data_IF_290694858122
#
_entry.id   IF_290694858122
#
_cell.length_a   1.000
_cell.length_b   1.000
_cell.length_c   1.000
_cell.angle_alpha   90.00
_cell.angle_beta   90.00
_cell.angle_gamma   90.00
#
_symmetry.space_group_name_H-M   'P 1'
#
loop_
_entity.id
_entity.type
_entity.pdbx_description
1 polymer ?
#
# COMPACT_ATOMS: atom_id res chain seq x y z
N UNK A 1 5.00 -9.35 -11.70
CA UNK A 1 4.67 -8.07 -11.77
C UNK A 1 5.06 -6.66 -11.49
N UNK A 2 5.28 -5.92 -12.87
CA UNK A 2 5.78 -4.43 -12.81
C UNK A 2 4.38 -3.50 -11.46
N UNK A 3 4.98 -3.22 -10.41
CA UNK A 3 4.77 -1.81 -9.55
C UNK A 3 4.97 -0.78 -9.69
N UNK A 4 4.91 0.09 -10.78
CA UNK A 4 5.77 1.36 -10.79
C UNK A 4 4.88 2.56 -9.90
N UNK A 5 5.42 2.93 -9.10
CA UNK A 5 5.38 3.53 -7.94
C UNK A 5 4.83 4.90 -8.57
N UNK A 6 5.21 5.24 -9.73
CA UNK A 6 4.77 6.74 -10.32
C UNK A 6 3.36 6.55 -10.58
N UNK A 7 3.09 5.61 -11.02
CA UNK A 7 1.98 5.18 -12.02
C UNK A 7 0.68 5.31 -11.07
N UNK A 8 0.58 5.78 -9.96
CA UNK A 8 -0.77 5.91 -9.17
C UNK A 8 -1.83 6.59 -9.57
N UNK A 9 -1.55 7.31 -10.20
CA UNK A 9 -2.67 8.50 -10.71
C UNK A 9 -3.54 8.15 -12.08
N UNK A 10 -2.80 7.19 -12.77
CA UNK A 10 -3.00 5.98 -14.10
C UNK A 10 -4.03 5.15 -13.52
N UNK A 11 -3.22 4.62 -12.27
CA UNK A 11 -3.76 3.16 -11.65
C UNK A 11 -5.34 3.26 -10.74
N UNK A 12 -5.81 4.67 -10.14
CA UNK A 12 -6.23 5.04 -9.60
C UNK A 12 -7.31 6.04 -10.09
N UNK A 13 -7.79 6.40 -11.29
CA UNK A 13 -8.39 7.97 -11.71
C UNK A 13 -8.91 8.77 -10.56
N UNK A 14 -9.62 7.99 -9.85
CA UNK A 14 -10.13 9.06 -8.96
C UNK A 14 -9.21 9.59 -7.53
N UNK A 15 -8.27 8.73 -7.24
CA UNK A 15 -6.97 9.55 -6.62
C UNK A 15 -6.74 11.02 -6.62
N UNK A 16 -6.78 11.79 -5.72
CA UNK A 16 -6.13 13.35 -6.57
C UNK A 16 -4.62 13.10 -6.77
N UNK A 17 -4.18 14.13 -8.28
CA UNK A 17 -2.63 13.83 -8.31
C UNK A 17 -2.00 14.19 -7.59
N UNK A 18 -2.23 15.00 -6.85
CA UNK A 18 -0.79 15.52 -5.59
C UNK A 18 -0.91 14.42 -4.71
N UNK A 19 -1.19 13.39 -3.90
CA UNK A 19 -2.08 12.32 -3.20
C UNK A 19 -1.35 10.99 -3.75
N UNK A 20 -1.41 11.21 -4.83
CA UNK A 20 -0.96 10.45 -6.01
C UNK A 20 0.55 10.36 -5.88
N UNK A 21 1.48 11.49 -6.31
CA UNK A 21 2.10 11.72 -6.31
C UNK A 21 3.29 11.52 -4.93
N UNK A 22 2.44 12.42 -4.11
CA UNK A 22 3.02 12.41 -2.41
C UNK A 22 3.67 11.01 -2.05
N UNK A 23 2.06 9.91 -2.14
CA UNK A 23 2.60 8.44 -1.78
C UNK A 23 3.35 7.74 -2.49
N UNK A 24 3.70 8.01 -4.05
CA UNK A 24 4.86 7.36 -4.94
C UNK A 24 6.02 7.69 -4.65
N UNK A 25 6.45 9.23 -4.06
CA UNK A 25 7.70 9.78 -3.77
C UNK A 25 8.01 9.35 -2.39
N UNK A 26 6.81 8.63 -1.84
CA UNK A 26 7.46 8.13 -0.08
C UNK A 26 7.66 6.92 0.00
N UNK A 27 6.62 6.17 -0.77
CA UNK A 27 7.38 5.27 -1.03
C UNK A 27 8.75 4.76 -1.79
N UNK A 28 9.35 5.83 -2.84
CA UNK A 28 10.59 5.63 -3.54
C UNK A 28 11.59 6.22 -1.86
N UNK A 29 11.31 6.89 -1.09
CA UNK A 29 11.91 6.98 0.22
C UNK A 29 11.95 6.22 1.20
N UNK A 30 11.33 5.89 1.46
CA UNK A 30 10.89 4.36 2.17
C UNK A 30 12.00 3.28 1.87
N UNK A 31 11.55 3.19 0.42
CA UNK A 31 12.69 2.21 0.23
C UNK A 31 14.03 2.51 0.12
N UNK A 32 14.51 3.47 -0.34
CA UNK A 32 15.78 4.01 -0.36
C UNK A 32 16.30 4.10 0.95
N UNK A 33 15.67 4.11 1.88
CA UNK A 33 16.10 4.57 3.24
C UNK A 33 16.30 3.16 4.29
N UNK A 34 16.18 1.83 3.06
CA UNK A 34 16.34 0.62 3.44
C UNK A 34 17.77 0.28 2.09
N UNK A 35 18.13 1.20 1.76
CA UNK A 35 19.22 0.53 0.53
C UNK A 35 18.74 -0.11 -0.45
N UNK A 36 17.33 0.34 -1.38
CA UNK A 36 16.64 -0.62 -2.21
C UNK A 36 16.70 0.49 -3.43
N UNK A 37 17.32 -0.77 -4.62
CA UNK A 37 17.27 0.10 -5.66
C UNK A 37 15.71 0.05 -6.69
N UNK A 38 15.48 0.94 -7.68
CA UNK A 38 14.29 0.58 -8.47
C UNK A 38 14.59 -0.57 -9.26
N UNK A 39 13.60 -1.35 -8.87
CA UNK A 39 13.23 -3.00 -9.84
C UNK A 39 13.65 -4.03 -8.99
N UNK A 40 13.86 -3.50 -6.99
CA UNK A 40 13.80 -4.66 -5.92
C UNK A 40 12.08 -5.43 -6.09
N UNK A 41 12.61 -6.68 -5.99
CA UNK A 41 11.75 -7.70 -5.67
C UNK A 41 11.03 -7.26 -4.66
N UNK A 42 9.77 -7.68 -4.70
CA UNK A 42 8.58 -7.23 -3.72
C UNK A 42 7.93 -8.66 -3.75
N UNK A 43 8.35 -9.57 -2.15
CA UNK A 43 7.60 -11.06 -2.02
C UNK A 43 6.18 -10.63 -1.41
N UNK A 44 5.18 -11.32 -2.35
CA UNK A 44 4.14 -10.77 -2.22
C UNK A 44 2.98 -12.15 -1.80
N UNK A 45 2.27 -11.92 -0.71
CA UNK A 45 1.34 -13.10 -0.23
C UNK A 45 0.31 -12.40 -0.39
N UNK A 46 -1.03 -13.11 -1.22
CA UNK A 46 -2.25 -12.59 -1.78
C UNK A 46 -2.89 -13.53 -1.62
N UNK A 47 -3.83 -13.26 -0.09
CA UNK A 47 -4.73 -14.49 -0.04
C UNK A 47 -3.75 -15.66 0.43
N UNK A 48 -3.96 -16.28 -0.36
CA UNK A 48 -2.99 -17.83 -0.67
C UNK A 48 -1.92 -17.60 -1.70
N UNK A 49 -1.74 -16.93 -2.71
CA UNK A 49 -1.18 -16.61 -3.61
C UNK A 49 0.11 -15.88 -3.87
N UNK A 50 1.60 -16.47 -4.58
CA UNK A 50 2.44 -15.68 -3.90
C UNK A 50 3.14 -15.13 -5.58
N UNK A 51 1.97 -14.42 -5.94
CA UNK A 51 2.62 -13.57 -7.38
C UNK A 51 3.74 -13.05 -7.21
N UNK A 52 4.76 -12.81 -8.05
CA UNK A 52 6.07 -12.16 -8.18
C UNK A 52 6.07 -11.11 -8.80
N UNK A 53 6.46 -9.94 -7.70
CA UNK A 53 6.57 -8.61 -8.20
C UNK A 53 7.95 -7.86 -8.08
N UNK A 54 7.89 -6.73 -8.34
CA UNK A 54 9.39 -5.70 -8.68
C UNK A 54 8.66 -4.41 -8.54
N UNK A 55 9.41 -3.65 -7.48
CA UNK A 55 8.66 -2.11 -7.56
C UNK A 55 9.43 -1.26 -8.22
N UNK A 56 9.14 -0.37 -8.84
CA UNK A 56 9.99 0.31 -9.96
C UNK A 56 9.53 1.93 -9.07
N UNK A 57 10.42 3.08 -9.33
CA UNK A 57 10.42 4.08 -9.03
C UNK A 57 11.37 5.08 -9.30
N UNK A 58 10.87 6.31 -9.78
CA UNK A 58 12.20 7.61 -10.16
C UNK A 58 13.13 7.90 -8.98
N UNK A 59 14.16 7.94 -8.54
CA UNK A 59 15.17 8.08 -7.48
C UNK A 59 14.72 9.43 -7.08
N UNK A 60 14.55 9.25 -5.51
CA UNK A 60 13.64 11.14 -4.99
C UNK A 60 14.86 11.72 -5.04
N UNK A 61 14.37 12.82 -5.73
CA UNK A 61 15.11 14.24 -5.76
C UNK A 61 15.17 14.95 -4.40
N UNK A 62 15.08 13.95 -3.44
CA UNK A 62 14.70 14.64 -2.03
C UNK A 62 15.90 15.12 -1.11
N UNK A 63 16.73 16.19 -1.58
CA UNK A 63 17.75 16.60 -0.80
C UNK A 63 17.58 16.52 0.85
N UNK A 64 17.20 15.99 1.82
CA UNK A 64 17.11 16.29 3.99
C UNK A 64 15.99 15.81 3.66
N UNK A 65 15.92 14.18 3.27
CA UNK A 65 14.99 13.03 3.64
C UNK A 65 15.00 12.53 5.26
N UNK A 66 16.04 13.20 5.90
CA UNK A 66 16.40 12.90 7.38
C UNK A 66 15.53 13.84 8.12
N UNK A 67 15.06 15.10 7.51
CA UNK A 67 13.99 16.16 8.37
C UNK A 67 12.35 15.34 8.13
N UNK A 68 12.18 14.28 7.45
CA UNK A 68 11.16 13.59 7.55
C UNK A 68 10.96 12.44 8.70
N UNK A 69 9.56 12.23 9.48
CA UNK A 69 9.17 11.71 10.27
C UNK A 69 9.05 10.35 10.04
N UNK A 70 10.09 9.47 10.45
CA UNK A 70 10.25 8.05 9.87
C UNK A 70 9.16 6.99 10.07
N UNK A 71 8.50 7.14 11.08
CA UNK A 71 7.15 6.33 11.16
C UNK A 71 5.95 7.02 10.36
N UNK A 72 5.46 8.25 9.81
CA UNK A 72 4.84 8.39 8.50
C UNK A 72 5.45 8.11 7.48
N UNK A 73 7.22 8.22 6.97
CA UNK A 73 7.57 7.98 5.95
C UNK A 73 6.79 6.68 5.79
N UNK A 74 7.50 5.28 6.92
CA UNK A 74 7.18 4.09 6.42
C UNK A 74 5.29 3.86 6.36
N UNK A 75 4.41 4.16 7.12
CA UNK A 75 2.82 4.42 6.74
C UNK A 75 2.60 5.15 5.33
N UNK A 76 3.44 5.79 4.87
CA UNK A 76 2.77 6.61 3.72
C UNK A 76 3.55 5.56 2.54
N UNK A 77 4.37 5.34 2.62
CA UNK A 77 4.96 4.33 1.62
C UNK A 77 4.26 2.83 1.24
N UNK A 78 3.61 2.43 2.75
CA UNK A 78 2.99 1.20 2.51
C UNK A 78 1.95 1.41 1.46
N UNK A 79 1.18 2.40 1.74
CA UNK A 79 0.01 3.02 1.06
C UNK A 79 0.23 3.22 -0.36
N UNK A 80 1.67 3.59 -0.78
CA UNK A 80 2.10 3.84 -2.30
C UNK A 80 2.01 2.26 -3.21
N UNK A 81 2.94 1.20 -2.00
CA UNK A 81 3.08 -0.10 -2.31
C UNK A 81 2.00 -0.30 -2.69
N UNK A 82 0.80 -0.71 -1.23
CA UNK A 82 -0.47 -1.46 -1.62
C UNK A 82 -1.28 -1.22 -2.77
N UNK A 83 -1.29 0.35 -3.00
CA UNK A 83 -2.42 0.86 -4.10
C UNK A 83 -2.25 0.24 -5.22
N UNK A 84 -0.74 0.47 -5.58
CA UNK A 84 0.24 -0.12 -7.32
C UNK A 84 -0.39 -1.65 -6.91
N UNK A 85 -0.31 -2.72 -6.08
CA UNK A 85 -0.31 -3.91 -5.51
C UNK A 85 -1.66 -4.21 -5.81
N UNK A 86 -2.78 -3.84 -5.09
CA UNK A 86 -4.05 -4.01 -5.36
C UNK A 86 -4.68 -3.95 -7.09
N UNK A 87 -4.18 -2.42 -7.52
CA UNK A 87 -4.42 -2.38 -8.85
C UNK A 87 -3.97 -3.87 -9.83
N UNK A 88 -2.56 -3.56 -9.28
CA UNK A 88 -1.74 -4.66 -10.55
C UNK A 88 -2.36 -5.97 -10.53
N UNK A 89 -2.45 -6.52 -9.51
CA UNK A 89 -2.48 -7.57 -9.26
C UNK A 89 -4.23 -7.98 -8.86
N UNK A 90 -5.02 -7.23 -8.60
CA UNK A 90 -6.37 -8.05 -8.54
C UNK A 90 -7.27 -6.69 -9.12
N UNK A 91 -6.66 -5.77 -9.84
CA UNK A 91 -7.71 -4.63 -10.66
C UNK A 91 -8.35 -3.85 -10.21
N UNK A 92 -7.97 -3.68 -8.52
CA UNK A 92 -9.03 -2.67 -7.76
C UNK A 92 -8.29 -1.19 -8.22
N UNK A 93 -9.81 -0.43 -7.31
CA UNK A 93 -9.29 1.11 -8.01
C UNK A 93 -9.94 1.86 -6.99
N UNK A 94 -9.25 2.84 -6.58
CA UNK A 94 -10.03 4.08 -5.25
C UNK A 94 -10.93 4.34 -5.52
N UNK A 95 -11.96 4.31 -4.72
CA UNK A 95 -13.24 5.60 -4.91
C UNK A 95 -12.59 6.68 -4.30
N UNK A 96 -12.57 6.87 -2.73
CA UNK A 96 -12.52 7.66 -1.59
C UNK A 96 -11.29 7.13 -0.49
N UNK A 97 -10.48 8.67 0.09
CA UNK A 97 -10.08 8.00 1.52
C UNK A 97 -11.14 7.81 2.47
N UNK A 98 -11.34 6.74 3.09
CA UNK A 98 -12.68 7.07 4.33
C UNK A 98 -11.58 7.53 5.52
N UNK A 99 -12.76 8.30 5.85
CA UNK A 99 -12.61 9.35 7.32
C UNK A 99 -12.38 8.06 8.75
N UNK A 100 -11.97 9.65 9.90
CA UNK A 100 -11.56 8.71 10.64
C UNK A 100 -12.83 8.05 11.64
N UNK A 101 -13.14 6.79 11.96
CA UNK A 101 -14.15 6.09 12.46
C UNK A 101 -15.37 5.18 11.62
N UNK A 102 -14.65 5.35 9.96
CA UNK A 102 -14.98 4.32 9.38
C UNK A 102 -13.91 3.00 8.84
N UNK A 103 -13.05 2.68 9.97
CA UNK A 103 -12.38 1.86 11.09
C UNK A 103 -11.81 1.16 8.92
N UNK A 104 -11.19 1.91 8.18
CA UNK A 104 -10.21 1.71 7.37
C UNK A 104 -9.66 2.44 6.66
N UNK A 105 -8.88 2.70 5.79
CA UNK A 105 -8.04 3.79 4.59
C UNK A 105 -8.99 4.20 3.77
N UNK A 106 -9.13 3.01 2.96
CA UNK A 106 -9.47 3.31 1.73
C UNK A 106 -10.66 2.63 1.25
N UNK A 107 -11.46 3.25 0.42
CA UNK A 107 -12.73 2.56 -0.16
C UNK A 107 -12.63 2.32 -1.50
N UNK A 108 -12.16 0.85 -1.92
CA UNK A 108 -11.54 0.66 -2.97
C UNK A 108 -13.32 0.24 -4.41
N UNK A 109 -13.04 -0.38 -5.33
CA UNK A 109 -13.96 -0.79 -5.88
C UNK A 109 -13.55 -1.74 -6.87
N UNK A 110 -13.87 -3.30 -6.75
CA UNK A 110 -13.03 -4.52 -7.26
C UNK A 110 -13.41 -4.20 -8.79
N UNK A 111 -13.32 -5.29 -9.82
CA UNK A 111 -13.39 -5.59 -10.81
C UNK A 111 -15.07 -6.32 -11.44
N UNK A 112 -16.11 -6.42 -10.21
CA UNK A 112 -17.09 -6.64 -10.57
C UNK A 112 -17.70 -5.65 -10.00
N UNK A 113 -17.26 -4.58 -9.90
CA UNK A 113 -18.14 -3.11 -9.34
C UNK A 113 -18.04 -3.27 -7.55
N UNK A 114 -18.18 -4.60 -6.71
CA UNK A 114 -18.43 -4.11 -5.76
C UNK A 114 -16.83 -3.13 -4.87
N UNK A 115 -17.93 -3.09 -3.78
CA UNK A 115 -17.18 -2.07 -2.87
C UNK A 115 -15.97 -3.28 -1.55
N UNK A 116 -15.08 -2.29 -1.60
CA UNK A 116 -13.79 -2.98 -1.12
C UNK A 116 -13.25 -2.14 0.22
N UNK A 117 -13.58 -1.94 1.72
CA UNK A 117 -12.49 -1.39 2.43
C UNK A 117 -11.71 -2.04 2.74
N UNK A 118 -10.04 -1.08 2.40
CA UNK A 118 -8.75 -1.59 2.70
C UNK A 118 -8.12 -0.79 3.58
N UNK A 119 -7.89 -1.61 4.56
CA UNK A 119 -6.98 -0.89 5.79
C UNK A 119 -5.25 -1.24 5.17
N UNK A 120 -4.29 -0.03 5.54
CA UNK A 120 -3.48 -0.46 5.23
C UNK A 120 -2.23 -0.41 6.79
N UNK A 121 -0.96 -0.98 7.07
CA UNK A 121 0.16 -0.05 7.74
C UNK A 121 1.71 -0.60 6.88
N UNK A 122 2.46 0.26 7.22
CA UNK A 122 3.46 -0.03 7.01
C UNK A 122 4.06 -0.07 8.43
N UNK A 123 5.81 -1.28 8.02
CA UNK A 123 6.51 -1.78 9.29
C UNK A 123 7.82 -1.96 8.28
N UNK A 124 8.94 -0.98 9.31
CA UNK A 124 9.79 -0.61 8.80
C UNK A 124 10.56 -2.28 8.61
N UNK A 125 10.47 -3.02 9.78
CA UNK A 125 10.61 -4.02 10.20
C UNK A 125 9.91 -4.62 11.02
N UNK A 126 10.09 -6.15 11.39
CA UNK A 126 9.63 -7.10 11.87
C UNK A 126 8.36 -8.27 11.74
N UNK A 127 7.30 -8.31 12.73
CA UNK A 127 6.34 -9.35 12.39
C UNK A 127 4.71 -8.82 11.94
N UNK A 128 5.09 -8.91 10.22
CA UNK A 128 4.14 -8.93 9.45
C UNK A 128 2.88 -9.68 9.94
N UNK A 129 2.91 -10.82 10.25
CA UNK A 129 1.85 -11.75 10.69
C UNK A 129 1.19 -11.32 12.02
N UNK A 130 1.90 -10.77 12.95
CA UNK A 130 1.19 -10.00 14.18
C UNK A 130 0.30 -8.65 13.87
N UNK A 131 1.04 -8.28 12.72
CA UNK A 131 0.59 -6.63 12.64
C UNK A 131 -0.72 -6.99 11.44
N UNK A 132 -0.66 -7.66 11.34
CA UNK A 132 -2.17 -8.08 9.93
C UNK A 132 -2.82 -8.63 10.45
N UNK A 133 -2.81 -8.85 11.74
CA UNK A 133 -3.87 -9.87 12.55
C UNK A 133 -4.71 -8.65 13.12
N UNK A 134 -3.91 -7.29 14.03
CA UNK A 134 -4.20 -6.22 14.31
C UNK A 134 -4.89 -5.59 13.53
N UNK A 135 -4.58 -5.61 12.35
CA UNK A 135 -5.41 -4.86 10.92
C UNK A 135 -6.73 -5.43 10.18
N UNK A 136 -6.24 -7.01 10.76
CA UNK A 136 -7.95 -7.21 10.02
C UNK A 136 -8.93 -6.96 10.90
N UNK A 137 -8.27 -7.25 12.30
CA UNK A 137 -9.43 -7.05 13.42
C UNK A 137 -9.72 -5.58 13.12
N UNK A 138 -9.29 -4.86 13.19
CA UNK A 138 -9.77 -3.04 12.83
C UNK A 138 -10.52 -3.29 11.64
N UNK A 139 -9.94 -3.76 10.50
CA UNK A 139 -11.05 -3.57 9.32
C UNK A 139 -12.26 -4.56 9.66
N UNK A 140 -12.44 -5.16 9.83
CA UNK A 140 -13.56 -5.94 10.89
C UNK A 140 -14.78 -5.37 11.14
N UNK A 141 -14.48 -3.93 11.69
CA UNK A 141 -15.31 -3.15 11.96
C UNK A 141 -16.05 -2.05 10.89
N UNK A 142 -15.47 -2.25 9.78
CA UNK A 142 -15.88 -1.33 8.81
C UNK A 142 -17.11 -2.18 8.07
N UNK A 143 -18.34 -0.96 8.49
CA UNK A 143 -19.40 -1.18 7.81
C UNK A 143 -19.73 -0.91 6.44
N UNK A 144 -18.93 0.21 5.88
CA UNK A 144 -19.19 0.74 4.75
C UNK A 144 -19.22 0.33 3.13
N UNK A 145 -18.49 -1.01 3.30
CA UNK A 145 -18.08 -2.68 2.17
C UNK A 145 -18.39 -3.99 2.88
N UNK A 146 -19.08 -4.63 2.27
CA UNK A 146 -18.95 -6.38 2.31
C UNK A 146 -17.82 -6.82 2.55
N UNK A 147 -16.89 -6.69 2.00
CA UNK A 147 -15.35 -7.47 1.61
C UNK A 147 -14.56 -6.16 2.55
N UNK A 148 -13.67 -6.70 3.25
CA UNK A 148 -13.02 -6.25 4.18
C UNK A 148 -11.30 -6.60 3.76
N UNK A 149 -10.23 -5.79 4.05
CA UNK A 149 -8.88 -6.59 3.58
C UNK A 149 -8.33 -5.62 4.20
N UNK A 150 -7.23 -6.24 4.77
CA UNK A 150 -5.95 -5.73 5.45
C UNK A 150 -4.44 -5.71 4.43
N UNK A 151 -3.97 -4.83 4.22
CA UNK A 151 -2.44 -5.09 3.68
C UNK A 151 -1.47 -4.53 4.72
N UNK A 152 -0.66 -5.21 4.91
CA UNK A 152 1.15 -5.07 5.86
C UNK A 152 2.07 -4.64 4.25
N UNK A 153 2.78 -4.07 4.48
CA UNK A 153 3.84 -3.93 3.81
C UNK A 153 5.18 -3.71 4.46
N UNK A 154 6.25 -4.92 4.62
CA UNK A 154 7.71 -4.49 5.13
C UNK A 154 8.63 -4.02 4.34
N UNK A 155 9.34 -3.02 4.56
CA UNK A 155 10.23 -1.97 3.97
C UNK A 155 11.41 -2.67 3.95
N UNK A 156 12.35 -2.98 5.15
CA UNK A 156 13.56 -3.38 5.18
C UNK A 156 13.97 -4.83 4.15
N UNK A 157 12.71 -5.82 4.31
CA UNK A 157 12.96 -7.01 3.22
C UNK A 157 11.23 -6.70 2.79
N UNK A 158 11.46 -6.20 1.24
CA UNK A 158 10.14 -5.98 0.48
C UNK A 158 9.34 -7.21 0.37
N UNK A 159 8.08 -6.62 1.14
CA UNK A 159 7.12 -7.79 1.30
C UNK A 159 5.65 -7.28 1.28
N UNK A 160 4.87 -7.87 1.09
CA UNK A 160 3.54 -7.48 1.13
C UNK A 160 2.51 -8.49 1.51
N UNK A 161 1.54 -8.70 2.39
CA UNK A 161 0.65 -9.53 2.76
C UNK A 161 -1.12 -9.13 2.56
N UNK A 162 -1.57 -9.46 1.46
CA UNK A 162 -3.28 -9.03 1.60
C UNK A 162 -3.55 -9.90 2.02
N UNK A 163 -4.67 -9.97 2.53
CA UNK A 163 -5.63 -10.77 3.15
C UNK A 163 -7.08 -10.16 3.32
N UNK A 164 -7.90 -10.91 3.20
CA UNK A 164 -9.35 -11.09 3.57
C UNK A 164 -9.65 -10.93 4.68
N UNK A 165 -10.77 -10.21 5.45
CA UNK A 165 -10.98 -10.20 7.00
C UNK A 165 -12.38 -10.67 7.68
#
# INVERSE_FOLDING_TARGET
MRLDLMQLKAMHPLLPALTAAEYGHRAAIGLERHNHESGVSLATLIESETPPASLHWIASAFGDVDQLDQHRITEDAAEGVTLALVNVALGWVVKRRLQRGEFADWLLQDTEARLVALEVSGIAEGDVSSRLRDKLDQVRRATIAKRRVACVVELATPHATVATG
#
